data_IF_538327190174
#
_entry.id   IF_538327190174
#
_cell.length_a   1.000
_cell.length_b   1.000
_cell.length_c   1.000
_cell.angle_alpha   90.00
_cell.angle_beta   90.00
_cell.angle_gamma   90.00
#
_symmetry.space_group_name_H-M   'P 1'
#
loop_
_entity.id
_entity.type
_entity.pdbx_description
1 polymer ?
#
# COMPACT_ATOMS: atom_id res chain seq x y z
N UNK A 1 13.41 26.21 -13.78
CA UNK A 1 12.28 25.32 -12.56
C UNK A 1 11.30 24.83 -13.55
N UNK A 2 10.87 23.48 -13.71
CA UNK A 2 10.37 22.67 -14.39
C UNK A 2 8.79 22.99 -13.69
N UNK A 3 7.91 23.05 -14.09
CA UNK A 3 6.40 23.06 -13.80
C UNK A 3 5.38 21.89 -14.07
N UNK A 4 5.06 20.45 -13.28
CA UNK A 4 4.19 19.56 -13.21
C UNK A 4 3.44 19.75 -12.68
N UNK A 5 2.13 19.37 -13.62
CA UNK A 5 0.44 19.62 -13.13
C UNK A 5 0.25 17.73 -12.67
N UNK A 6 0.08 17.70 -11.36
CA UNK A 6 -0.72 16.17 -10.57
C UNK A 6 -2.34 16.67 -10.78
N UNK A 7 -2.53 15.77 -11.15
CA UNK A 7 -4.27 15.71 -11.52
C UNK A 7 -4.63 13.84 -10.95
N UNK A 8 -4.82 14.05 -9.58
CA UNK A 8 -5.27 12.77 -8.95
C UNK A 8 -6.88 12.80 -8.31
N UNK A 9 -7.33 11.54 -8.26
CA UNK A 9 -8.63 10.56 -8.21
C UNK A 9 -9.10 11.98 -7.38
N UNK A 10 -8.05 11.50 -5.87
CA UNK A 10 -8.29 12.28 -4.72
C UNK A 10 -7.01 11.96 -3.63
N UNK A 11 -7.17 13.24 -2.78
CA UNK A 11 -5.55 12.86 -1.44
C UNK A 11 -5.97 11.85 -0.73
N UNK A 12 -5.63 10.83 -0.95
CA UNK A 12 -5.66 10.16 1.11
C UNK A 12 -4.52 10.58 1.73
N UNK A 13 -5.11 10.12 3.18
CA UNK A 13 -4.42 10.58 4.39
C UNK A 13 -3.06 9.62 4.30
N UNK A 14 -3.36 8.97 3.83
CA UNK A 14 -1.94 7.57 3.99
C UNK A 14 -0.46 7.98 2.99
N UNK A 15 -0.91 8.80 1.91
CA UNK A 15 -0.67 9.73 0.93
C UNK A 15 0.25 10.77 1.07
N UNK A 16 0.15 11.02 2.47
CA UNK A 16 0.65 12.67 3.01
C UNK A 16 1.99 12.90 2.61
N UNK A 17 2.84 12.09 3.23
CA UNK A 17 4.27 11.53 3.28
C UNK A 17 4.92 12.38 1.73
N UNK A 18 4.50 11.61 0.88
CA UNK A 18 4.93 11.91 -0.68
C UNK A 18 4.29 13.07 -1.30
N UNK A 19 2.76 13.59 -0.87
CA UNK A 19 2.32 14.99 -1.08
C UNK A 19 3.18 16.36 -0.53
N UNK A 20 3.35 15.92 0.56
CA UNK A 20 3.75 16.84 1.33
C UNK A 20 5.28 17.13 0.46
N UNK A 21 6.61 16.23 0.37
CA UNK A 21 7.28 16.65 0.07
C UNK A 21 7.34 16.95 -1.34
N UNK A 22 6.71 16.38 -2.50
CA UNK A 22 5.98 17.17 -4.09
C UNK A 22 5.92 18.15 -3.64
N UNK A 23 4.93 18.62 -2.88
CA UNK A 23 5.13 20.31 -2.29
C UNK A 23 6.28 21.32 -1.84
N UNK A 24 6.87 20.67 -0.82
CA UNK A 24 8.06 21.23 -0.69
C UNK A 24 9.25 21.23 -1.65
N UNK A 25 9.53 20.45 -2.90
CA UNK A 25 10.00 20.62 -4.39
C UNK A 25 10.92 21.41 -4.27
N UNK A 26 11.89 21.33 -4.56
CA UNK A 26 12.57 23.14 -4.65
C UNK A 26 13.34 23.20 -6.29
N UNK A 27 13.09 21.89 -6.81
CA UNK A 27 13.99 21.20 -8.23
C UNK A 27 12.87 21.25 -9.06
N UNK A 28 11.32 20.69 -9.09
CA UNK A 28 10.39 21.09 -9.88
C UNK A 28 9.03 21.96 -8.98
N UNK A 29 8.52 22.19 -9.94
CA UNK A 29 7.20 22.55 -9.24
C UNK A 29 6.02 22.27 -9.36
N UNK A 30 5.35 21.31 -8.38
CA UNK A 30 4.02 20.11 -8.74
C UNK A 30 2.53 20.80 -8.28
N UNK A 31 2.23 21.33 -9.05
CA UNK A 31 0.56 21.62 -9.00
C UNK A 31 -0.34 20.97 -8.76
N UNK A 32 -1.31 20.52 -7.84
CA UNK A 32 -2.24 19.54 -7.65
C UNK A 32 -3.32 20.00 -7.76
N UNK A 33 -4.07 19.50 -8.56
CA UNK A 33 -5.43 19.28 -8.45
C UNK A 33 -5.89 18.11 -8.49
N UNK A 34 -7.19 18.26 -7.16
CA UNK A 34 -7.64 16.76 -6.64
C UNK A 34 -9.31 16.69 -6.40
N UNK A 35 -9.49 15.42 -7.00
CA UNK A 35 -10.61 15.33 -6.60
C UNK A 35 -11.29 15.51 -5.17
N UNK A 36 -12.67 16.05 -4.85
CA UNK A 36 -13.11 16.77 -3.45
C UNK A 36 -13.56 15.86 -2.74
N UNK A 37 -13.80 14.59 -3.35
CA UNK A 37 -14.29 13.41 -2.65
C UNK A 37 -13.62 11.83 -2.78
N UNK A 38 -13.84 11.19 -1.46
CA UNK A 38 -13.02 10.16 -1.73
C UNK A 38 -14.29 8.66 -1.64
N UNK A 39 -13.72 7.49 -2.21
CA UNK A 39 -15.06 6.67 -2.04
C UNK A 39 -14.67 5.04 -1.01
N UNK A 40 -15.50 4.25 -0.33
CA UNK A 40 -14.68 3.34 0.46
C UNK A 40 -14.36 3.68 1.90
N UNK A 41 -14.95 4.73 2.35
CA UNK A 41 -14.64 5.60 3.83
C UNK A 41 -12.66 5.55 3.89
N UNK A 42 -12.12 5.67 2.55
CA UNK A 42 -10.47 6.34 2.61
C UNK A 42 -11.10 7.95 3.15
N UNK A 43 -9.94 7.96 4.47
CA UNK A 43 -9.66 9.16 5.32
C UNK A 43 -9.29 10.14 3.82
N UNK A 44 -9.32 11.32 3.61
CA UNK A 44 -8.59 12.33 3.15
C UNK A 44 -8.16 13.24 3.88
N UNK A 45 -6.78 13.26 3.44
CA UNK A 45 -5.56 14.60 3.75
C UNK A 45 -6.25 16.09 3.66
N UNK A 46 -6.09 16.85 4.72
CA UNK A 46 -5.98 18.11 4.82
C UNK A 46 -5.06 18.70 3.99
N UNK A 47 -5.76 19.13 2.58
CA UNK A 47 -4.90 19.73 1.77
C UNK A 47 -4.75 21.62 1.65
N UNK A 48 -5.18 22.04 2.70
CA UNK A 48 -5.29 23.31 2.64
C UNK A 48 -4.42 23.80 3.21
N UNK A 49 -3.32 23.24 3.84
CA UNK A 49 -1.79 23.85 3.82
C UNK A 49 -0.76 23.63 2.94
N UNK A 50 -0.80 22.92 1.72
CA UNK A 50 -0.28 22.83 0.76
C UNK A 50 -0.41 24.12 -0.08
N UNK A 51 1.38 24.40 -0.43
CA UNK A 51 1.77 25.83 -1.20
C UNK A 51 1.16 25.83 -2.52
N UNK A 52 0.61 24.33 -3.75
CA UNK A 52 0.89 24.05 -4.59
C UNK A 52 -0.56 23.75 -4.69
N UNK A 53 -1.56 23.41 -4.28
CA UNK A 53 -2.82 23.20 -4.09
C UNK A 53 -3.98 24.29 -5.13
N UNK A 54 -4.22 23.91 -6.29
CA UNK A 54 -4.58 24.70 -7.31
C UNK A 54 -6.00 24.46 -7.26
N UNK A 55 -6.81 23.65 -6.72
CA UNK A 55 -8.12 23.27 -6.46
C UNK A 55 -8.44 22.13 -6.72
N UNK A 56 -9.93 22.17 -6.00
CA UNK A 56 -10.74 20.77 -6.61
C UNK A 56 -11.33 20.44 -7.49
N UNK A 57 -11.18 19.40 -7.88
CA UNK A 57 -12.40 18.76 -9.23
C UNK A 57 -13.14 18.38 -8.42
N UNK A 58 -14.38 18.37 -9.18
CA UNK A 58 -15.75 17.42 -9.06
C UNK A 58 -15.70 16.16 -8.97
N UNK A 59 -15.65 14.98 -8.25
CA UNK A 59 -15.87 13.67 -9.11
C UNK A 59 -16.94 13.54 -9.02
N UNK A 60 -17.48 12.53 -10.04
CA UNK A 60 -18.69 11.87 -9.98
C UNK A 60 -18.08 10.18 -10.42
N UNK A 61 -18.83 9.49 -9.28
CA UNK A 61 -18.65 8.12 -8.95
C UNK A 61 -19.56 7.37 -10.40
N UNK A 62 -19.79 5.73 -10.59
CA UNK A 62 -20.60 5.06 -11.27
C UNK A 62 -21.39 5.16 -10.33
N UNK A 63 -23.18 4.30 -10.56
CA UNK A 63 -24.33 4.12 -10.11
C UNK A 63 -23.62 3.44 -8.55
N UNK A 64 -23.18 2.59 -8.56
CA UNK A 64 -22.27 1.23 -7.28
C UNK A 64 -21.83 2.38 -6.35
N UNK A 65 -21.10 3.71 -6.95
CA UNK A 65 -20.46 4.63 -5.70
C UNK A 65 -18.98 4.18 -5.66
N UNK A 66 -18.69 2.89 -6.33
CA UNK A 66 -17.29 2.56 -6.36
C UNK A 66 -16.26 3.12 -6.96
N UNK A 67 -16.43 3.42 -8.05
CA UNK A 67 -15.47 3.67 -9.75
C UNK A 67 -15.78 5.10 -9.42
N UNK A 68 -14.46 6.28 -9.57
CA UNK A 68 -14.39 7.65 -10.25
C UNK A 68 -14.74 7.04 -11.92
N UNK A 69 -15.60 8.16 -12.70
CA UNK A 69 -15.47 8.06 -13.76
C UNK A 69 -15.13 8.89 -14.26
N UNK A 70 -15.76 10.26 -13.84
CA UNK A 70 -15.42 11.91 -14.54
C UNK A 70 -15.10 12.97 -13.00
N UNK A 71 -13.88 13.64 -13.90
CA UNK A 71 -13.86 15.06 -13.05
C UNK A 71 -13.97 16.33 -13.41
N UNK A 72 -15.17 16.44 -12.93
CA UNK A 72 -15.88 18.16 -13.70
C UNK A 72 -14.52 18.97 -13.13
N UNK A 73 -14.56 20.19 -14.10
CA UNK A 73 -13.75 21.22 -14.28
C UNK A 73 -12.20 21.25 -14.19
N UNK A 74 -11.90 20.29 -15.09
CA UNK A 74 -10.38 19.72 -15.18
C UNK A 74 -9.99 20.83 -16.03
N UNK A 75 -10.75 21.65 -16.86
CA UNK A 75 -10.29 22.48 -18.01
C UNK A 75 -9.70 23.68 -17.49
N UNK A 76 -9.50 24.12 -16.08
CA UNK A 76 -9.29 24.47 -15.79
C UNK A 76 -7.52 24.55 -15.42
N UNK A 77 -7.11 23.33 -15.35
CA UNK A 77 -5.74 22.74 -15.00
C UNK A 77 -4.77 23.31 -16.41
N UNK A 78 -5.93 23.76 -17.72
CA UNK A 78 -4.76 24.12 -18.91
C UNK A 78 -4.92 25.96 -18.85
N UNK A 79 -5.59 26.69 -17.86
CA UNK A 79 -5.09 27.99 -17.82
C UNK A 79 -4.08 28.67 -17.44
N UNK A 80 -3.17 27.77 -17.08
CA UNK A 80 -1.20 27.08 -16.56
C UNK A 80 -0.85 26.66 -18.03
N UNK A 81 0.83 27.17 -17.87
CA UNK A 81 1.23 25.97 -18.63
C UNK A 81 2.05 25.31 -17.80
N UNK A 82 2.44 24.34 -18.13
CA UNK A 82 3.24 23.23 -17.61
C UNK A 82 4.00 22.32 -18.49
N UNK A 83 4.78 21.69 -17.89
CA UNK A 83 5.74 21.15 -18.94
C UNK A 83 5.69 19.67 -19.46
N UNK A 84 4.87 18.83 -17.76
CA UNK A 84 4.47 18.13 -17.84
C UNK A 84 3.27 17.29 -17.14
N UNK A 85 2.52 16.53 -17.20
CA UNK A 85 0.93 16.32 -17.10
C UNK A 85 1.42 14.92 -15.70
N UNK A 86 0.87 14.51 -14.40
CA UNK A 86 1.36 13.64 -13.73
C UNK A 86 -0.44 13.07 -13.57
N UNK A 87 -0.82 11.83 -13.91
CA UNK A 87 -2.28 11.70 -13.84
C UNK A 87 -2.66 10.37 -13.00
N UNK A 88 -3.68 10.33 -12.30
CA UNK A 88 -4.26 8.82 -12.10
C UNK A 88 -4.10 8.06 -12.85
N UNK A 89 -3.43 6.97 -13.36
CA UNK A 89 -3.71 5.64 -13.77
C UNK A 89 -4.53 4.48 -14.08
N UNK A 90 -5.91 5.53 -13.90
CA UNK A 90 -6.97 4.65 -13.84
C UNK A 90 -7.97 4.66 -15.55
N UNK A 91 -7.77 4.34 -16.45
CA UNK A 91 -8.49 4.09 -18.07
C UNK A 91 -9.99 4.21 -17.53
N UNK A 92 -10.01 4.00 -16.69
CA UNK A 92 -11.83 4.18 -15.90
C UNK A 92 -12.68 5.75 -15.76
N UNK A 93 -11.25 6.91 -15.56
CA UNK A 93 -11.98 8.07 -15.55
C UNK A 93 -11.54 8.48 -16.71
N UNK A 94 -12.79 8.48 -17.69
CA UNK A 94 -13.11 9.16 -18.61
C UNK A 94 -12.32 10.95 -19.00
N UNK A 95 -12.39 11.41 -17.99
CA UNK A 95 -11.81 12.73 -17.94
C UNK A 95 -10.67 12.75 -18.14
N UNK A 96 -9.69 11.98 -18.05
CA UNK A 96 -7.93 11.85 -17.90
C UNK A 96 -7.84 11.55 -19.21
N UNK A 97 -8.83 10.79 -20.29
CA UNK A 97 -8.90 10.60 -21.58
C UNK A 97 -8.55 12.23 -22.19
N UNK A 98 -9.17 13.12 -21.98
CA UNK A 98 -9.30 14.00 -22.66
C UNK A 98 -8.19 14.79 -22.12
N UNK A 99 -7.96 14.87 -20.47
CA UNK A 99 -6.52 15.97 -20.36
C UNK A 99 -5.36 15.11 -21.13
N UNK A 100 -5.04 13.90 -21.64
CA UNK A 100 -4.00 13.36 -22.00
C UNK A 100 -4.40 13.62 -23.50
N UNK A 101 -5.67 14.04 -24.46
CA UNK A 101 -5.52 14.36 -25.69
C UNK A 101 -5.49 15.45 -25.57
N UNK A 102 -5.85 16.73 -25.31
CA UNK A 102 -5.17 17.62 -24.87
C UNK A 102 -3.95 18.53 -24.63
N UNK A 103 -3.21 17.30 -23.53
CA UNK A 103 -1.73 17.34 -22.60
C UNK A 103 -0.63 17.11 -24.41
N UNK A 104 -1.32 15.75 -25.21
CA UNK A 104 -0.46 15.90 -26.89
C UNK A 104 -0.75 16.73 -28.09
N UNK A 105 -1.80 17.55 -27.68
CA UNK A 105 -2.10 18.78 -28.73
C UNK A 105 -1.45 19.89 -28.48
N UNK A 106 -1.03 19.93 -27.04
CA UNK A 106 -0.02 20.98 -26.63
C UNK A 106 1.20 20.86 -26.88
N UNK A 107 1.83 18.90 -27.15
CA UNK A 107 3.26 18.64 -27.20
C UNK A 107 3.90 18.48 -25.92
N UNK A 108 2.91 18.36 -24.75
CA UNK A 108 3.11 17.89 -23.49
C UNK A 108 3.30 16.59 -22.90
N UNK A 109 4.04 15.97 -22.54
CA UNK A 109 4.39 14.69 -21.69
C UNK A 109 3.47 14.68 -20.66
N UNK A 110 3.22 13.18 -20.99
CA UNK A 110 1.85 12.66 -19.76
C UNK A 110 2.84 11.39 -19.51
N UNK A 111 2.38 11.66 -18.12
CA UNK A 111 2.73 10.23 -17.14
C UNK A 111 1.51 9.79 -16.38
N UNK A 112 1.09 8.83 -16.06
CA UNK A 112 0.45 8.14 -15.41
C UNK A 112 1.16 6.48 -14.20
N UNK A 113 0.54 7.70 -12.88
CA UNK A 113 0.43 7.33 -11.80
C UNK A 113 0.02 6.21 -11.59
N UNK A 114 0.31 4.64 -11.68
CA UNK A 114 -1.04 3.49 -11.29
C UNK A 114 0.26 2.37 -11.32
N UNK A 115 -0.87 1.02 -11.34
CA UNK A 115 -0.42 -0.44 -10.51
C UNK A 115 -0.33 -0.82 -11.61
N UNK A 116 -0.61 0.10 -12.69
CA UNK A 116 0.21 -0.85 -13.84
C UNK A 116 -1.12 -2.16 -14.41
N UNK A 117 -0.90 -3.08 -14.89
CA UNK A 117 -1.49 -4.28 -15.14
C UNK A 117 -1.30 -5.56 -13.99
N UNK A 118 -2.14 -5.84 -13.23
CA UNK A 118 -1.70 -6.92 -11.93
C UNK A 118 -1.46 -8.32 -12.54
N UNK A 119 -2.21 -8.68 -14.30
CA UNK A 119 -2.23 -10.22 -14.76
C UNK A 119 -3.55 -10.37 -14.72
N UNK A 120 -4.43 -10.40 -14.01
CA UNK A 120 -5.97 -11.07 -14.11
C UNK A 120 -6.85 -10.64 -15.31
N UNK A 121 -6.63 -9.70 -15.55
CA UNK A 121 -7.31 -8.85 -16.59
C UNK A 121 -7.39 -9.28 -17.96
N UNK A 122 -8.20 -9.34 -18.67
CA UNK A 122 -8.37 -9.55 -20.26
C UNK A 122 -9.21 -9.58 -20.79
N UNK A 123 -9.07 -9.90 -21.96
CA UNK A 123 -10.01 -9.45 -22.99
C UNK A 123 -10.34 -7.90 -23.37
N UNK A 124 -11.15 -7.53 -23.64
CA UNK A 124 -11.62 -6.04 -23.55
C UNK A 124 -11.27 -5.16 -22.64
N UNK A 125 -11.14 -5.74 -21.25
CA UNK A 125 -10.76 -4.48 -20.15
C UNK A 125 -9.25 -4.58 -20.34
N UNK A 126 -8.66 -5.64 -20.82
CA UNK A 126 -6.77 -5.39 -21.12
C UNK A 126 -6.47 -4.64 -21.97
N UNK A 127 -7.54 -4.91 -22.96
CA UNK A 127 -7.50 -3.65 -23.92
C UNK A 127 -7.44 -2.58 -24.21
N UNK A 128 -9.17 -2.30 -23.51
CA UNK A 128 -9.00 -0.85 -23.27
C UNK A 128 -7.78 -0.07 -22.63
N UNK A 129 -7.38 -0.82 -20.88
CA UNK A 129 -6.07 -0.52 -20.11
C UNK A 129 -4.78 -0.09 -21.12
N UNK A 130 -4.33 -0.95 -22.35
CA UNK A 130 -3.18 -1.21 -22.77
C UNK A 130 -3.56 0.13 -23.52
N UNK A 131 -4.94 0.63 -24.50
CA UNK A 131 -5.11 1.01 -25.09
C UNK A 131 -4.78 2.89 -24.75
N UNK A 132 -5.31 3.06 -23.63
CA UNK A 132 -5.06 4.46 -22.57
C UNK A 132 -3.86 4.13 -21.63
N UNK A 133 -2.62 3.14 -21.64
CA UNK A 133 -1.74 3.13 -21.18
C UNK A 133 -1.00 3.78 -22.26
N UNK A 134 -1.00 3.16 -23.74
CA UNK A 134 -0.06 3.49 -24.75
C UNK A 134 -0.55 5.27 -25.04
N UNK A 135 -1.53 5.41 -25.15
CA UNK A 135 -2.23 6.82 -25.33
C UNK A 135 -1.82 7.61 -24.48
N UNK A 136 -1.37 7.14 -23.10
CA UNK A 136 -0.68 8.19 -22.24
C UNK A 136 0.87 8.06 -22.88
N UNK A 137 1.36 7.24 -23.13
CA UNK A 137 3.02 6.96 -23.20
C UNK A 137 4.15 6.93 -21.99
N UNK A 138 3.69 7.22 -21.23
CA UNK A 138 4.55 7.44 -20.18
C UNK A 138 4.10 6.62 -18.59
N UNK A 139 4.81 6.08 -17.44
CA UNK A 139 3.88 5.20 -16.89
C UNK A 139 4.88 4.91 -15.56
N UNK A 140 4.09 5.39 -14.39
CA UNK A 140 5.35 4.92 -13.00
C UNK A 140 4.12 4.21 -12.42
N UNK A 141 5.05 2.91 -12.13
CA UNK A 141 4.10 2.03 -11.39
C UNK A 141 4.78 2.06 -9.98
N UNK A 142 4.25 1.29 -8.86
CA UNK A 142 4.51 0.69 -7.38
C UNK A 142 5.27 -0.29 -7.67
N UNK A 143 5.21 -1.34 -8.68
CA UNK A 143 6.15 -2.06 -8.52
C UNK A 143 7.04 -2.40 -9.59
N UNK A 144 7.90 -3.51 -9.45
CA UNK A 144 8.22 -4.21 -10.92
C UNK A 144 7.51 -5.49 -11.32
N UNK A 145 6.04 -6.18 -10.58
CA UNK A 145 5.16 -6.82 -11.14
C UNK A 145 4.34 -6.11 -12.06
N UNK A 146 3.95 -5.11 -11.45
CA UNK A 146 3.04 -4.25 -12.62
C UNK A 146 3.96 -3.28 -14.28
N UNK A 147 5.01 -2.90 -14.02
CA UNK A 147 6.04 -2.76 -14.95
C UNK A 147 6.18 -4.31 -15.80
N UNK A 148 6.75 -5.46 -15.50
CA UNK A 148 6.69 -6.46 -16.27
C UNK A 148 5.43 -7.03 -16.95
N UNK A 149 4.04 -6.83 -16.10
CA UNK A 149 3.27 -7.17 -16.94
C UNK A 149 3.00 -6.03 -17.98
N UNK A 150 3.22 -5.40 -18.21
CA UNK A 150 3.16 -3.79 -19.14
C UNK A 150 3.69 -4.64 -20.51
N UNK A 151 5.09 -4.82 -19.70
CA UNK A 151 6.09 -4.42 -21.25
C UNK A 151 5.76 -6.62 -21.80
N UNK A 152 5.52 -7.44 -20.87
CA UNK A 152 4.64 -8.43 -21.71
C UNK A 152 3.56 -8.27 -22.36
N UNK A 153 2.42 -7.41 -22.58
CA UNK A 153 1.39 -6.79 -22.99
C UNK A 153 2.12 -6.24 -24.11
N UNK A 154 3.44 -5.89 -24.33
CA UNK A 154 4.18 -5.22 -25.55
C UNK A 154 3.84 -3.41 -25.26
N UNK A 155 4.20 -2.82 -23.70
CA UNK A 155 4.89 -1.71 -23.71
C UNK A 155 5.96 -1.76 -23.64
N UNK A 156 6.88 -0.45 -23.91
CA UNK A 156 8.12 -0.43 -23.87
C UNK A 156 8.94 -0.24 -22.97
N UNK A 157 9.53 -0.89 -22.66
CA UNK A 157 9.98 -0.98 -21.25
C UNK A 157 10.90 0.52 -20.50
N UNK A 158 11.78 0.97 -21.76
CA UNK A 158 11.82 2.73 -21.31
C UNK A 158 10.81 3.38 -21.04
N UNK A 159 9.60 3.45 -21.30
CA UNK A 159 8.63 4.28 -21.07
C UNK A 159 7.51 3.77 -19.76
N UNK A 160 8.60 2.79 -19.02
CA UNK A 160 7.90 2.22 -18.03
C UNK A 160 9.04 2.26 -16.74
N UNK A 161 8.70 3.79 -15.55
CA UNK A 161 9.76 3.38 -14.30
C UNK A 161 8.87 2.62 -12.82
N UNK A 162 9.59 2.38 -12.30
CA UNK A 162 9.13 1.32 -11.05
C UNK A 162 9.21 3.20 -10.09
N UNK A 163 8.15 3.50 -9.06
CA UNK A 163 8.47 4.47 -8.12
C UNK A 163 8.07 4.00 -7.28
N UNK A 164 7.87 2.66 -6.64
CA UNK A 164 7.80 2.35 -5.50
C UNK A 164 6.16 2.84 -4.83
N UNK A 165 6.11 2.38 -3.44
CA UNK A 165 4.74 2.99 -2.80
C UNK A 165 5.35 3.37 -1.35
N UNK A 166 5.03 4.06 -0.68
CA UNK A 166 5.30 4.90 0.52
C UNK A 166 3.80 5.33 1.29
N UNK A 167 4.27 5.55 2.88
CA UNK A 167 3.59 5.85 3.58
C UNK A 167 4.13 7.10 4.12
N UNK A 168 3.38 7.61 5.29
CA UNK A 168 4.19 8.85 5.65
C UNK A 168 5.29 8.24 7.21
N UNK A 169 6.42 8.11 6.12
CA UNK A 169 7.98 7.22 6.71
C UNK A 169 8.58 8.38 7.78
N UNK A 170 8.18 9.56 7.60
CA UNK A 170 8.86 10.74 8.71
C UNK A 170 8.07 10.75 9.83
N UNK A 171 7.25 10.53 9.59
CA UNK A 171 5.99 10.57 11.04
C UNK A 171 6.36 9.31 11.63
N UNK A 172 6.38 7.73 11.01
CA UNK A 172 6.34 6.53 11.45
C UNK A 172 7.95 6.54 12.04
N UNK A 173 9.37 6.76 11.24
CA UNK A 173 9.69 6.46 11.86
C UNK A 173 10.79 6.85 12.93
N UNK A 174 9.85 7.92 13.41
CA UNK A 174 10.86 8.82 14.80
C UNK A 174 10.40 8.08 16.19
N UNK A 175 9.58 6.97 16.06
CA UNK A 175 9.20 5.69 16.91
C UNK A 175 9.96 4.44 16.54
N UNK A 176 11.00 4.21 16.25
CA UNK A 176 11.70 3.11 16.22
C UNK A 176 12.68 3.00 17.22
N UNK A 177 13.26 4.23 17.90
CA UNK A 177 14.13 4.48 18.61
C UNK A 177 13.55 4.32 20.06
N UNK A 178 12.33 4.54 20.31
CA UNK A 178 11.81 5.21 21.42
C UNK A 178 11.02 3.88 22.42
N UNK A 179 11.66 4.30 23.19
CA UNK A 179 11.38 3.21 24.65
C UNK A 179 9.76 2.72 24.02
N UNK A 180 9.32 1.87 24.42
CA UNK A 180 8.23 0.84 24.27
C UNK A 180 7.64 0.36 25.27
N UNK A 181 6.56 0.29 25.72
CA UNK A 181 5.94 -0.52 26.75
C UNK A 181 5.81 -2.14 26.24
N UNK A 182 6.81 -3.10 26.70
CA UNK A 182 6.97 -4.44 26.39
C UNK A 182 6.16 -5.00 27.43
N UNK A 183 4.94 -4.49 28.32
CA UNK A 183 4.10 -5.81 29.27
C UNK A 183 2.93 -5.59 28.17
N UNK A 184 2.41 -4.65 27.34
CA UNK A 184 1.14 -4.38 26.82
C UNK A 184 0.25 -5.55 26.24
N UNK A 185 1.26 -6.41 25.90
CA UNK A 185 0.77 -7.58 25.24
C UNK A 185 0.80 -9.08 26.20
N UNK A 186 1.29 -9.17 27.27
CA UNK A 186 1.20 -10.11 28.30
C UNK A 186 0.20 -9.41 29.14
N UNK A 187 -0.34 -8.34 29.55
CA UNK A 187 -1.00 -7.84 30.48
C UNK A 187 -2.73 -7.81 29.41
N UNK A 188 -2.59 -8.16 28.27
CA UNK A 188 -4.01 -8.15 27.50
C UNK A 188 -3.83 -9.57 27.22
N UNK A 189 -3.46 -10.45 26.66
CA UNK A 189 -3.64 -11.83 26.79
C UNK A 189 -2.94 -12.92 28.26
N UNK A 190 -2.47 -12.13 29.10
CA UNK A 190 -2.39 -12.81 30.53
C UNK A 190 -1.07 -13.96 30.38
N UNK A 191 -0.20 -14.09 29.36
CA UNK A 191 0.75 -14.68 29.24
C UNK A 191 1.87 -14.15 28.21
N UNK A 192 3.00 -14.78 28.10
CA UNK A 192 4.08 -14.47 27.06
C UNK A 192 4.34 -15.27 25.86
N UNK A 193 3.26 -15.44 25.42
CA UNK A 193 3.40 -16.15 23.47
C UNK A 193 3.73 -15.20 22.46
N UNK A 194 4.26 -15.44 21.72
CA UNK A 194 4.51 -14.76 20.58
C UNK A 194 3.43 -13.99 19.93
N UNK A 195 3.36 -12.85 19.34
CA UNK A 195 1.89 -12.05 18.78
C UNK A 195 2.30 -12.34 17.31
N UNK A 196 1.01 -12.89 16.28
CA UNK A 196 0.86 -12.27 15.16
C UNK A 196 0.22 -11.08 15.36
N UNK A 197 0.36 -10.66 14.30
CA UNK A 197 -0.08 -9.07 13.58
C UNK A 197 -0.97 -8.70 12.48
N UNK A 198 -2.00 -8.34 12.27
CA UNK A 198 -2.84 -7.59 10.90
C UNK A 198 -3.27 -6.28 11.20
N UNK A 199 -3.16 -5.55 10.28
CA UNK A 199 -2.98 -4.53 10.18
C UNK A 199 -3.99 -4.06 9.14
N UNK A 200 -4.83 -3.69 9.41
CA UNK A 200 -5.65 -3.14 8.26
C UNK A 200 -7.21 -3.46 8.21
N UNK A 201 -8.22 -3.43 7.26
CA UNK A 201 -9.84 -3.66 7.06
C UNK A 201 -10.38 -4.60 7.14
N UNK A 202 -10.85 -5.02 7.90
CA UNK A 202 -11.25 -6.70 8.25
C UNK A 202 -12.49 -7.18 7.30
N UNK A 203 -11.95 -7.15 5.97
CA UNK A 203 -12.80 -7.71 5.06
C UNK A 203 -12.69 -8.50 4.08
N UNK A 204 -13.68 -9.58 3.12
CA UNK A 204 -13.25 -11.00 2.48
C UNK A 204 -12.04 -10.86 1.71
N UNK A 205 -11.67 -9.69 1.04
CA UNK A 205 -10.34 -10.12 0.55
C UNK A 205 -9.24 -9.41 0.96
N UNK A 206 -8.72 -9.48 2.46
CA UNK A 206 -8.00 -9.92 3.34
C UNK A 206 -7.68 -11.37 3.61
N UNK A 207 -8.89 -12.33 4.01
CA UNK A 207 -8.98 -13.56 4.45
C UNK A 207 -8.85 -14.03 5.73
N UNK A 208 -8.91 -13.03 6.59
CA UNK A 208 -8.74 -13.56 8.16
C UNK A 208 -9.36 -14.23 8.43
N UNK A 209 -10.37 -14.77 7.97
CA UNK A 209 -10.77 -16.37 9.06
C UNK A 209 -10.18 -17.27 8.28
N UNK A 210 -9.16 -17.04 7.60
CA UNK A 210 -7.70 -17.84 7.21
C UNK A 210 -6.43 -17.82 8.33
N UNK A 211 -5.99 -16.51 8.75
CA UNK A 211 -5.59 -16.32 9.68
C UNK A 211 -6.30 -16.88 11.12
N UNK A 212 -7.00 -16.66 11.42
CA UNK A 212 -8.13 -17.06 12.90
C UNK A 212 -8.19 -18.69 12.72
N UNK A 213 -7.86 -19.27 11.85
CA UNK A 213 -7.57 -20.81 11.65
C UNK A 213 -6.39 -21.46 11.53
N UNK A 214 -5.73 -20.60 10.93
CA UNK A 214 -4.21 -20.79 11.45
C UNK A 214 -3.44 -20.72 12.63
N UNK A 215 -4.19 -19.39 13.40
CA UNK A 215 -3.94 -19.53 14.60
C UNK A 215 -4.41 -20.57 15.77
N UNK A 216 -5.67 -20.95 15.54
CA UNK A 216 -6.36 -22.00 15.94
C UNK A 216 -5.07 -23.16 16.02
N UNK A 217 -5.12 -23.51 14.55
CA UNK A 217 -4.30 -24.83 14.32
C UNK A 217 -2.98 -25.16 14.63
N UNK A 218 -2.09 -24.01 14.76
CA UNK A 218 -1.11 -23.79 15.63
C UNK A 218 -0.73 -23.69 17.07
N UNK A 219 -1.79 -23.49 17.86
CA UNK A 219 -1.86 -23.59 19.35
C UNK A 219 -2.24 -24.84 19.82
N UNK A 220 -3.26 -26.00 18.66
CA UNK A 220 -3.66 -27.24 18.96
C UNK A 220 -2.33 -27.71 18.54
N UNK A 221 -1.31 -27.52 18.29
CA UNK A 221 0.11 -28.59 18.02
C UNK A 221 1.02 -28.19 19.21
N UNK A 222 0.42 -27.23 20.12
CA UNK A 222 1.38 -26.91 20.91
C UNK A 222 2.19 -25.93 20.59
N UNK A 223 2.19 -25.14 19.57
CA UNK A 223 2.83 -23.86 19.02
C UNK A 223 2.05 -22.25 19.60
N UNK A 224 1.78 -22.07 20.77
CA UNK A 224 1.34 -21.34 21.36
C UNK A 224 1.70 -19.77 21.25
N UNK A 225 0.80 -19.30 20.37
CA UNK A 225 0.74 -17.92 19.65
C UNK A 225 -0.53 -17.11 20.05
N UNK A 226 -0.60 -15.46 20.15
CA UNK A 226 -1.47 -14.97 20.08
C UNK A 226 -1.44 -14.36 18.92
N UNK A 227 -2.97 -13.52 18.72
CA UNK A 227 -3.21 -12.93 17.48
C UNK A 227 -3.98 -11.48 18.27
N UNK A 228 -3.39 -10.46 17.84
CA UNK A 228 -3.64 -9.14 17.56
C UNK A 228 -4.13 -8.43 16.08
N UNK A 229 -5.78 -8.11 16.11
CA UNK A 229 -6.24 -7.20 14.96
C UNK A 229 -6.29 -5.90 14.79
N UNK A 230 -5.91 -5.04 14.19
CA UNK A 230 -6.19 -3.83 14.18
C UNK A 230 -6.48 -3.41 13.16
N UNK A 231 -8.03 -2.83 13.43
CA UNK A 231 -8.49 -2.42 12.04
C UNK A 231 -10.32 -2.58 12.35
N UNK A 232 -10.90 -2.60 11.56
CA UNK A 232 -12.68 -2.62 11.33
C UNK A 232 -12.84 -3.24 10.00
N UNK A 233 -13.94 -3.54 10.17
CA UNK A 233 -14.99 -4.01 9.00
C UNK A 233 -15.80 -4.68 9.41
N UNK A 234 -16.75 -5.28 7.96
CA UNK A 234 -18.00 -6.14 8.23
C UNK A 234 -17.88 -7.62 8.22
N UNK A 235 -16.61 -8.11 9.08
CA UNK A 235 -16.38 -9.29 9.18
C UNK A 235 -16.13 -9.45 10.84
N UNK A 236 -15.98 -8.47 11.80
CA UNK A 236 -15.71 -8.70 12.82
C UNK A 236 -16.50 -9.73 13.54
N UNK A 237 -17.93 -9.33 13.80
CA UNK A 237 -18.60 -10.31 14.13
C UNK A 237 -18.83 -11.44 13.75
N UNK A 238 -18.60 -12.14 12.73
CA UNK A 238 -17.86 -13.55 12.01
C UNK A 238 -16.93 -14.22 12.48
N UNK A 239 -15.73 -13.06 12.76
CA UNK A 239 -14.61 -13.39 13.45
C UNK A 239 -14.48 -13.64 14.68
N UNK A 240 -14.92 -13.07 15.69
CA UNK A 240 -15.51 -13.18 16.89
C UNK A 240 -16.30 -14.41 17.16
N UNK A 241 -17.44 -14.59 16.37
CA UNK A 241 -18.19 -15.99 16.37
C UNK A 241 -17.16 -17.25 16.07
N UNK A 242 -16.11 -16.91 15.39
CA UNK A 242 -15.21 -18.22 14.65
C UNK A 242 -14.67 -18.36 15.95
N UNK A 243 -14.04 -17.04 16.56
CA UNK A 243 -12.97 -17.70 17.86
C UNK A 243 -13.86 -18.24 18.74
N UNK A 244 -14.72 -17.89 18.90
CA UNK A 244 -15.60 -18.84 20.17
C UNK A 244 -15.56 -20.38 19.57
N UNK A 245 -15.75 -20.51 18.69
CA UNK A 245 -16.45 -22.07 17.87
C UNK A 245 -14.83 -22.79 17.95
N UNK A 246 -13.82 -22.07 17.97
CA UNK A 246 -12.16 -22.78 17.75
C UNK A 246 -11.88 -22.43 18.95
N UNK A 247 -12.48 -22.49 20.41
CA UNK A 247 -11.75 -21.83 21.15
C UNK A 247 -10.75 -21.22 21.65
N UNK A 248 -10.60 -20.54 20.92
CA UNK A 248 -9.78 -19.16 20.87
C UNK A 248 -9.48 -17.65 21.52
N UNK A 249 -10.70 -17.29 22.03
CA UNK A 249 -10.91 -15.94 22.07
C UNK A 249 -10.13 -15.30 23.08
N UNK A 250 -9.58 -15.70 23.72
CA UNK A 250 -8.62 -15.77 24.73
C UNK A 250 -7.29 -15.18 23.86
N UNK A 251 -7.21 -15.43 22.84
CA UNK A 251 -6.04 -15.86 22.13
C UNK A 251 -5.59 -14.26 21.23
N UNK A 252 -6.92 -14.07 21.01
CA UNK A 252 -7.51 -12.61 20.23
C UNK A 252 -7.77 -11.33 20.70
N UNK A 253 -6.86 -10.25 19.79
CA UNK A 253 -7.51 -9.16 20.53
C UNK A 253 -7.42 -8.50 19.42
N UNK A 254 -9.25 -7.72 19.39
CA UNK A 254 -9.59 -7.13 18.54
C UNK A 254 -9.75 -5.40 18.42
N UNK A 255 -8.79 -4.98 18.48
CA UNK A 255 -8.08 -3.78 18.86
C UNK A 255 -8.83 -2.62 18.12
N UNK A 256 -9.93 -2.83 17.22
CA UNK A 256 -10.57 -2.47 16.70
C UNK A 256 -9.50 -1.11 15.54
N UNK A 257 -10.19 0.29 15.00
CA UNK A 257 -9.36 0.94 14.10
C UNK A 257 -8.35 1.65 15.25
N UNK A 258 -7.08 2.07 14.23
CA UNK A 258 -6.33 2.42 14.82
C UNK A 258 -5.30 3.56 13.92
N UNK A 259 -5.29 5.03 13.73
CA UNK A 259 -4.67 5.61 13.07
C UNK A 259 -3.41 6.30 13.83
N UNK A 260 -2.82 6.14 15.46
CA UNK A 260 -1.78 6.79 16.27
C UNK A 260 -0.65 5.87 15.82
N UNK A 261 0.56 6.69 15.34
CA UNK A 261 1.24 6.47 14.90
C UNK A 261 2.34 5.50 16.23
N UNK A 262 2.36 6.44 17.22
CA UNK A 262 2.64 5.75 18.52
C UNK A 262 2.35 4.62 19.28
N UNK A 263 0.91 4.43 18.86
CA UNK A 263 0.35 2.64 19.00
C UNK A 263 0.68 1.69 18.03
N UNK A 264 0.27 2.19 17.27
CA UNK A 264 0.91 1.48 15.78
C UNK A 264 2.59 0.52 16.40
N UNK A 265 3.49 1.61 16.57
CA UNK A 265 5.11 1.36 16.52
C UNK A 265 4.74 0.36 17.87
N UNK A 266 3.86 0.65 18.96
CA UNK A 266 3.92 -0.34 20.25
C UNK A 266 3.46 -1.36 19.84
N UNK A 267 2.29 -1.79 18.85
CA UNK A 267 2.03 -3.04 18.44
C UNK A 267 2.75 -3.72 17.65
N UNK A 268 3.19 -3.15 16.67
CA UNK A 268 4.59 -3.64 15.95
C UNK A 268 5.61 -4.26 16.27
N UNK A 269 6.09 -3.47 17.33
CA UNK A 269 7.30 -3.80 18.03
C UNK A 269 7.16 -4.94 18.78
N UNK A 270 5.69 -5.14 19.37
CA UNK A 270 5.45 -6.01 20.12
C UNK A 270 5.41 -7.44 19.87
N UNK A 271 5.14 -7.67 18.30
CA UNK A 271 4.85 -8.62 17.46
C UNK A 271 5.92 -9.35 16.58
N UNK A 272 5.91 -10.58 17.07
CA UNK A 272 7.19 -11.65 15.84
C UNK A 272 6.71 -11.04 14.83
N UNK A 273 5.50 -11.23 14.08
CA UNK A 273 5.32 -11.65 12.88
C UNK A 273 3.94 -10.85 11.78
N UNK A 274 4.33 -10.71 11.34
CA UNK A 274 2.73 -9.90 10.64
C UNK A 274 1.90 -10.86 9.62
N UNK A 275 1.01 -11.01 9.40
CA UNK A 275 0.51 -11.99 8.24
C UNK A 275 -0.77 -11.71 8.21
N UNK A 276 -0.83 -11.73 6.50
CA UNK A 276 -1.84 -11.11 5.55
C UNK A 276 -1.70 -11.92 4.65
N UNK A 277 -3.50 -13.04 5.10
CA UNK A 277 -3.51 -14.33 4.34
C UNK A 277 -4.15 -13.94 2.73
N UNK A 278 -4.61 -12.47 2.51
CA UNK A 278 -5.20 -11.69 1.45
C UNK A 278 -4.32 -10.81 1.29
N UNK A 279 -4.53 -10.33 0.26
CA UNK A 279 -3.86 -9.13 -0.34
C UNK A 279 -2.82 -7.88 0.59
N UNK A 280 -1.44 -8.17 1.23
CA UNK A 280 -1.03 -7.35 1.82
C UNK A 280 -1.34 -6.51 2.09
N UNK A 281 -0.63 -5.51 0.51
CA UNK A 281 -0.97 -3.65 0.42
C UNK A 281 -0.03 -3.50 1.60
N UNK A 282 -0.48 -1.95 2.06
CA UNK A 282 0.03 -1.03 2.94
C UNK A 282 0.64 -1.61 3.90
N UNK A 283 -0.23 -2.69 4.54
CA UNK A 283 0.34 -3.58 5.72
C UNK A 283 1.68 -3.60 5.69
N UNK A 284 2.07 -4.53 4.81
CA UNK A 284 3.20 -4.55 4.65
C UNK A 284 4.42 -3.64 4.68
N UNK A 285 4.32 -2.53 4.73
CA UNK A 285 5.29 -1.10 4.94
C UNK A 285 4.93 -0.88 6.20
N UNK A 286 3.69 -0.68 6.53
CA UNK A 286 3.59 -0.37 8.51
C UNK A 286 4.61 -1.29 9.04
N UNK A 287 4.31 -3.02 8.97
CA UNK A 287 5.14 -3.89 9.74
C UNK A 287 6.46 -4.04 9.35
N UNK A 288 6.90 -4.06 8.41
CA UNK A 288 8.56 -3.55 8.00
C UNK A 288 9.04 -2.27 8.31
N UNK A 289 8.19 -1.27 8.47
CA UNK A 289 9.02 -0.07 9.08
C UNK A 289 9.09 -0.51 10.53
N UNK A 290 8.43 -1.23 11.10
CA UNK A 290 9.05 -1.78 12.61
C UNK A 290 9.96 -2.56 12.97
N UNK A 291 10.32 -3.29 11.78
CA UNK A 291 11.43 -4.93 11.62
C UNK A 291 10.18 -5.92 11.77
N UNK A 292 8.99 -5.78 11.50
CA UNK A 292 8.41 -6.98 11.74
C UNK A 292 8.27 -7.71 10.71
N UNK A 293 8.62 -8.63 10.14
CA UNK A 293 8.96 -9.59 9.24
C UNK A 293 7.03 -9.94 8.87
N UNK A 294 7.22 -10.01 6.82
CA UNK A 294 5.46 -10.75 6.90
C UNK A 294 5.05 -11.95 6.13
N UNK A 295 4.58 -12.44 6.78
CA UNK A 295 3.53 -13.62 5.81
C UNK A 295 2.38 -13.27 4.91
N UNK A 296 2.67 -13.34 3.52
CA UNK A 296 1.42 -13.57 2.28
C UNK A 296 1.22 -14.43 1.00
N UNK A 297 0.64 -14.43 0.69
CA UNK A 297 0.05 -15.41 -0.23
C UNK A 297 0.95 -15.37 -1.65
N UNK A 298 1.12 -15.99 -2.28
CA UNK A 298 2.49 -16.41 -3.30
C UNK A 298 1.61 -15.64 -4.70
N UNK A 299 0.38 -15.48 -4.88
CA UNK A 299 -0.41 -15.19 -6.06
C UNK A 299 0.00 -13.65 -6.14
N UNK A 300 0.71 -13.21 -7.03
CA UNK A 300 1.40 -12.08 -7.72
C UNK A 300 -0.05 -11.26 -8.02
N UNK A 301 -0.50 -11.68 -8.98
CA UNK A 301 -1.74 -11.26 -9.62
C UNK A 301 -2.82 -10.59 -8.69
N UNK A 302 -2.89 -11.17 -7.39
CA UNK A 302 -4.38 -10.99 -6.47
C UNK A 302 -3.82 -10.32 -5.42
N UNK A 303 -2.33 -9.60 -5.51
CA UNK A 303 -1.35 -8.51 -4.22
C UNK A 303 -1.28 -7.44 -4.58
N UNK A 304 -1.56 -6.61 -3.82
CA UNK A 304 -1.08 -5.08 -4.24
C UNK A 304 0.48 -5.27 -4.05
N UNK A 305 0.99 -4.23 -4.72
CA UNK A 305 2.23 -4.04 -5.24
C UNK A 305 3.17 -3.93 -3.91
N UNK A 306 2.62 -3.46 -2.74
CA UNK A 306 3.65 -3.88 -1.55
C UNK A 306 4.30 -4.95 -1.14
N UNK A 307 3.29 -6.18 -1.86
CA UNK A 307 4.00 -7.40 -1.85
C UNK A 307 5.09 -7.67 -1.82
N UNK A 308 6.04 -6.82 -2.50
CA UNK A 308 7.23 -6.95 -3.31
C UNK A 308 8.51 -6.25 -2.29
N UNK A 309 7.74 -5.88 -1.05
CA UNK A 309 8.64 -5.49 -0.07
C UNK A 309 9.11 -6.94 0.72
N UNK A 310 8.51 -8.32 0.60
CA UNK A 310 8.41 -9.46 0.97
C UNK A 310 9.30 -10.18 0.24
N UNK A 311 10.43 -9.86 0.78
CA UNK A 311 11.63 -11.20 0.28
C UNK A 311 11.80 -12.24 1.07
N UNK A 312 11.72 -13.68 0.60
CA UNK A 312 11.50 -14.76 1.22
C UNK A 312 12.72 -14.88 2.37
N UNK A 313 12.97 -15.73 3.56
CA UNK A 313 13.76 -15.70 4.41
C UNK A 313 14.41 -14.09 4.61
N UNK A 314 14.03 -13.08 3.96
CA UNK A 314 15.20 -11.93 5.21
C UNK A 314 13.32 -11.00 5.74
N UNK A 315 12.72 -10.67 4.82
CA UNK A 315 11.63 -10.02 5.22
C UNK A 315 10.36 -10.10 5.38
N UNK A 316 9.77 -11.74 5.27
CA UNK A 316 9.35 -12.42 5.59
C UNK A 316 9.09 -13.98 4.43
N UNK A 317 7.93 -14.52 4.11
CA UNK A 317 8.17 -15.16 3.25
C UNK A 317 6.73 -15.18 2.77
N UNK A 318 6.31 -16.11 1.92
CA UNK A 318 5.13 -16.83 0.55
C UNK A 318 4.55 -18.07 1.21
N UNK A 319 3.16 -17.92 1.64
CA UNK A 319 2.74 -19.43 1.28
C UNK A 319 1.78 -19.27 0.00
N UNK A 320 1.54 -20.94 -0.18
CA UNK A 320 0.53 -21.05 -1.11
C UNK A 320 -0.90 -20.38 -1.36
N UNK A 321 -1.07 -19.61 -2.59
CA UNK A 321 -2.58 -19.22 -2.29
C UNK A 321 -3.26 -19.78 -1.60
N UNK A 322 -4.51 -19.87 -1.02
CA UNK A 322 -5.50 -20.93 -0.47
C UNK A 322 -5.07 -21.82 0.46
N UNK A 323 -3.73 -22.16 0.98
CA UNK A 323 -3.82 -23.47 1.39
C UNK A 323 -3.02 -22.81 2.41
N UNK A 324 -4.10 -23.43 3.76
CA UNK A 324 -3.87 -23.02 5.35
C UNK A 324 -3.05 -24.36 5.75
N UNK A 325 -2.46 -24.99 5.43
CA UNK A 325 -1.42 -25.92 5.98
C UNK A 325 -0.12 -24.83 5.60
N UNK A 326 0.00 -24.83 4.15
CA UNK A 326 1.45 -24.13 4.53
C UNK A 326 1.82 -22.73 4.94
N UNK A 327 0.41 -22.25 5.30
CA UNK A 327 0.37 -20.92 6.12
C UNK A 327 0.86 -20.97 7.39
N UNK A 328 0.08 -22.04 7.91
CA UNK A 328 0.47 -22.70 9.31
C UNK A 328 2.00 -23.42 8.90
N UNK A 329 2.52 -23.61 8.94
CA UNK A 329 3.70 -24.08 8.90
C UNK A 329 4.70 -23.05 8.33
N UNK A 330 4.47 -22.43 7.70
CA UNK A 330 5.34 -20.44 7.63
C UNK A 330 5.47 -20.16 8.92
N UNK A 331 4.19 -19.91 9.44
CA UNK A 331 4.09 -18.82 10.50
C UNK A 331 4.96 -20.24 12.09
N UNK A 332 4.98 -21.13 11.57
CA UNK A 332 5.24 -21.72 12.92
C UNK A 332 7.06 -21.65 12.72
N UNK A 333 7.36 -21.78 11.04
CA UNK A 333 9.06 -21.91 11.13
C UNK A 333 9.40 -20.34 11.57
N UNK A 334 8.44 -19.03 11.01
CA UNK A 334 8.76 -17.94 11.71
C UNK A 334 8.61 -17.55 12.80
N UNK A 335 8.18 -17.87 13.85
CA UNK A 335 7.39 -17.68 14.94
C UNK A 335 8.90 -18.18 15.80
N UNK A 336 8.70 -19.87 15.48
CA UNK A 336 10.35 -20.28 16.16
C UNK A 336 11.47 -19.51 15.88
N UNK A 337 11.95 -18.90 14.02
CA UNK A 337 13.41 -18.22 14.69
C UNK A 337 13.13 -16.27 14.89
N UNK A 338 11.74 -15.93 15.20
CA UNK A 338 11.47 -14.68 16.14
C UNK A 338 11.65 -14.79 17.74
N UNK A 339 11.76 -16.46 17.93
CA UNK A 339 12.44 -16.35 19.47
C UNK A 339 13.63 -16.57 19.68
N UNK A 340 14.87 -16.26 18.94
CA UNK A 340 16.13 -16.52 19.04
C UNK A 340 16.00 -14.62 19.02
N UNK A 341 16.99 -14.21 20.01
CA UNK A 341 17.02 -12.54 19.97
C UNK A 341 18.33 -12.26 18.88
N UNK A 342 19.19 -12.92 19.06
CA UNK A 342 20.03 -12.50 17.35
C UNK A 342 19.02 -12.65 15.86
N UNK A 343 18.65 -13.63 15.41
CA UNK A 343 17.94 -13.59 14.30
C UNK A 343 17.05 -12.38 14.50
N UNK A 344 16.10 -12.47 15.15
CA UNK A 344 15.13 -11.36 15.15
C UNK A 344 15.96 -10.22 14.98
N UNK A 345 16.58 -9.51 15.36
CA UNK A 345 17.21 -8.51 15.35
C UNK A 345 18.04 -8.30 13.85
N UNK A 346 18.66 -9.31 13.69
CA UNK A 346 18.89 -9.35 11.82
C UNK A 346 17.61 -9.46 10.90
N UNK A 347 16.64 -9.83 11.68
CA UNK A 347 15.53 -9.93 10.29
C UNK A 347 14.90 -7.84 10.67
N UNK A 348 14.74 -7.93 11.62
CA UNK A 348 14.16 -6.88 12.30
C UNK A 348 15.05 -5.57 10.92
N UNK A 349 16.40 -5.63 11.02
CA UNK A 349 17.21 -4.84 10.41
C UNK A 349 16.80 -4.84 8.65
N UNK A 350 16.96 -5.85 8.27
CA UNK A 350 16.70 -6.35 7.25
C UNK A 350 15.14 -5.37 6.79
N UNK A 351 13.89 -5.91 7.31
CA UNK A 351 12.47 -5.33 7.20
C UNK A 351 12.82 -3.64 7.50
N UNK A 352 13.32 -3.27 8.57
CA UNK A 352 13.68 -1.60 7.96
C UNK A 352 14.40 -1.40 7.28
N UNK A 353 15.35 -1.39 6.41
CA UNK A 353 16.46 -1.57 5.84
C UNK A 353 15.86 -1.34 4.36
N UNK A 354 14.72 -2.57 3.97
CA UNK A 354 13.93 -2.49 2.74
C UNK A 354 13.05 -1.50 2.70
N UNK A 355 12.68 -0.42 3.84
CA UNK A 355 11.74 0.45 4.05
C UNK A 355 12.92 1.55 3.17
N UNK A 356 13.90 1.48 4.11
CA UNK A 356 14.47 3.05 4.40
C UNK A 356 15.30 3.20 3.11
N UNK A 357 15.67 1.88 2.33
CA UNK A 357 16.26 1.96 0.82
C UNK A 357 15.26 2.29 -0.04
N UNK A 358 13.84 1.54 0.28
CA UNK A 358 13.04 1.27 -0.94
C UNK A 358 11.70 2.31 -0.93
N UNK A 359 11.11 1.70 -0.03
CA UNK A 359 9.27 1.78 0.16
C UNK A 359 9.15 3.10 1.08
N UNK A 360 10.23 4.26 1.12
CA UNK A 360 9.94 5.41 1.26
C UNK A 360 9.55 6.43 0.89
N UNK A 361 8.82 8.01 1.10
CA UNK A 361 8.55 8.96 0.21
C UNK A 361 9.82 9.88 -0.22
N UNK A 362 10.99 10.12 0.27
CA UNK A 362 12.09 10.54 -0.29
C UNK A 362 12.64 10.05 -1.68
N UNK A 363 13.30 8.44 -1.28
CA UNK A 363 12.84 7.44 -2.46
C UNK A 363 12.27 7.59 -3.35
N UNK A 364 11.11 7.66 -3.27
CA UNK A 364 10.02 7.49 -4.20
C UNK A 364 9.67 9.32 -5.21
N UNK A 365 9.97 10.05 -4.53
CA UNK A 365 10.10 11.41 -5.05
C UNK A 365 11.51 11.60 -5.74
N UNK A 366 12.63 11.20 -5.69
CA UNK A 366 13.77 10.68 -6.20
C UNK A 366 13.59 10.00 -7.84
N UNK A 367 12.72 9.05 -7.55
CA UNK A 367 12.62 8.20 -9.17
C UNK A 367 11.51 8.88 -9.74
N UNK A 368 10.48 9.88 -9.54
CA UNK A 368 9.48 10.59 -10.18
C UNK A 368 10.16 11.63 -10.58
N UNK A 369 11.39 12.16 -10.10
CA UNK A 369 11.68 13.32 -10.85
C UNK A 369 13.00 12.60 -11.92
N UNK A 370 13.48 11.65 -11.50
CA UNK A 370 13.99 11.05 -12.90
C UNK A 370 13.18 10.46 -13.83
N UNK A 371 12.18 9.90 -13.69
CA UNK A 371 11.60 9.57 -14.17
C UNK A 371 11.09 10.55 -15.67
N UNK A 372 10.70 11.89 -14.86
CA UNK A 372 10.87 13.21 -15.23
C UNK A 372 11.81 14.03 -16.08
N UNK A 373 12.86 13.67 -15.61
CA UNK A 373 14.15 14.39 -16.39
C UNK A 373 14.48 13.20 -17.60
N UNK A 374 14.01 12.15 -17.75
CA UNK A 374 14.24 11.35 -18.54
C UNK A 374 13.53 11.45 -20.38
N UNK A 375 12.48 12.54 -19.78
CA UNK A 375 11.59 13.04 -21.05
C UNK A 375 11.74 14.63 -21.01
N UNK A 376 12.13 15.36 -20.05
CA UNK A 376 11.77 17.05 -19.90
C UNK A 376 13.26 17.08 -20.41
N UNK A 377 14.34 16.38 -20.02
CA UNK A 377 15.92 17.06 -20.38
C UNK A 377 16.40 17.83 -19.06
#
# INVERSE_FOLDING_TARGET
MKRICCVFGFAPEYRRGIYELMDKDTEMEFDFYLGNTSYGGIKLMNVSKMNHFRGALRNRYARNGKKLVWQGGFMKIFSKKYDAYILTGNPGIRSNWFITLIAKLLRRPVFLWSHGIYGYEQGLQLKKNMAYFKFAGNIMTYGEHGRNMLIQNGFKPEKVDVIWNSLDYDSMVQFRDKEIDRTIMRYYFGNDDPVMIFVGRLTENKNIEMLVQALAELNNKGEYCNLMLIGDGPLINKLTDMCRQLNIEDRVWFYGECYDNQFLSIALRNSALCVSPGNVGLTAIHALTFGVPVITHNRAELQMPEFEAVIPKQTGDFFEYGNLYDLVEKCSVWLQKMRSKEIAEEINRECMSMIDNRFNPHNQLKLIKESLRKILG
#
